data_IF_528147658771
#
_entry.id   IF_528147658771
#
_cell.length_a   1.000
_cell.length_b   1.000
_cell.length_c   1.000
_cell.angle_alpha   90.00
_cell.angle_beta   90.00
_cell.angle_gamma   90.00
#
_symmetry.space_group_name_H-M   'P 1'
#
loop_
_entity.id
_entity.type
_entity.pdbx_description
1 polymer ?
#
# COMPACT_ATOMS: atom_id res chain seq x y z
N UNK A 1 41.33 61.51 6.44
CA UNK A 1 42.07 60.40 6.95
C UNK A 1 41.57 59.01 6.98
N UNK A 2 42.43 58.33 6.25
CA UNK A 2 42.25 57.18 6.11
C UNK A 2 42.81 56.19 6.52
N UNK A 3 42.27 54.91 6.97
CA UNK A 3 42.18 53.73 7.47
C UNK A 3 42.38 52.45 6.82
N UNK A 4 43.15 51.81 6.42
CA UNK A 4 43.53 50.60 6.03
C UNK A 4 42.54 49.20 6.69
N UNK A 5 42.66 48.27 6.46
CA UNK A 5 42.66 47.02 7.05
C UNK A 5 43.14 45.91 5.62
N UNK A 6 43.79 45.67 4.82
CA UNK A 6 44.63 44.42 4.28
C UNK A 6 45.08 43.55 5.55
N UNK A 7 44.70 42.41 4.78
CA UNK A 7 45.29 41.28 5.84
C UNK A 7 44.15 39.75 6.00
N UNK A 8 43.89 39.67 5.01
CA UNK A 8 43.37 38.20 4.74
C UNK A 8 43.55 37.42 4.10
N UNK A 9 44.61 37.10 3.13
CA UNK A 9 45.18 36.91 1.82
C UNK A 9 46.81 36.22 2.14
N UNK A 10 47.37 36.09 3.24
CA UNK A 10 48.49 35.41 3.72
C UNK A 10 48.28 33.91 4.19
N UNK A 11 46.92 34.05 4.92
CA UNK A 11 46.59 32.53 5.89
C UNK A 11 46.25 31.60 4.56
N UNK A 12 45.52 32.06 3.56
CA UNK A 12 44.87 31.05 2.72
C UNK A 12 46.43 30.47 1.65
N UNK A 13 47.27 31.22 1.63
CA UNK A 13 48.59 30.53 0.54
C UNK A 13 49.18 29.96 2.10
N UNK A 14 49.09 30.09 2.83
CA UNK A 14 50.30 29.04 3.89
C UNK A 14 49.57 27.63 3.93
N UNK A 15 48.01 27.63 3.88
CA UNK A 15 47.55 26.19 4.40
C UNK A 15 47.27 25.53 2.95
N UNK A 16 47.12 25.81 2.13
CA UNK A 16 47.27 25.06 0.47
C UNK A 16 48.73 24.80 0.27
N UNK A 17 49.96 25.44 0.87
CA UNK A 17 50.92 24.59 0.32
C UNK A 17 51.22 23.49 1.58
N UNK A 18 51.00 23.24 2.58
CA UNK A 18 50.80 22.66 3.71
C UNK A 18 50.55 21.29 3.01
N UNK A 19 49.45 21.27 2.29
CA UNK A 19 48.71 19.95 1.98
C UNK A 19 49.41 19.54 0.35
N UNK A 20 50.26 20.06 0.35
CA UNK A 20 50.62 19.47 -1.23
C UNK A 20 52.00 19.03 -1.33
N UNK A 21 52.76 18.93 -0.12
CA UNK A 21 53.70 18.47 0.52
C UNK A 21 54.18 17.05 1.39
N UNK A 22 52.61 16.85 1.62
CA UNK A 22 52.47 15.29 2.31
C UNK A 22 52.24 14.12 0.83
N UNK A 23 52.03 14.35 -0.34
CA UNK A 23 51.80 13.14 -0.96
C UNK A 23 53.03 12.93 -1.60
N UNK A 24 54.15 12.64 -1.31
CA UNK A 24 55.61 12.14 -1.69
C UNK A 24 56.37 11.62 -0.52
N UNK A 25 55.89 10.55 -0.17
CA UNK A 25 56.92 9.70 0.53
C UNK A 25 55.72 8.33 1.09
N UNK A 26 56.09 6.99 0.26
CA UNK A 26 55.16 6.31 1.12
C UNK A 26 56.35 5.73 -0.44
N UNK A 27 56.81 4.13 0.55
CA UNK A 27 57.55 3.21 -0.90
C UNK A 27 57.10 1.90 -1.07
N UNK A 28 57.57 1.49 -1.79
CA UNK A 28 56.88 0.33 -2.56
C UNK A 28 57.62 -1.06 -2.22
N UNK A 29 56.44 -1.92 -2.20
CA UNK A 29 56.50 -3.06 -1.62
C UNK A 29 55.68 -4.56 -2.67
N UNK A 30 56.53 -5.19 -3.74
CA UNK A 30 56.87 -6.39 -4.32
C UNK A 30 55.14 -7.08 -4.13
N UNK A 31 54.65 -7.21 -5.35
CA UNK A 31 53.59 -8.37 -5.84
C UNK A 31 54.19 -10.00 -5.68
N UNK A 32 53.78 -11.29 -5.69
CA UNK A 32 53.92 -12.20 -6.03
C UNK A 32 53.46 -13.17 -7.37
N UNK A 33 54.60 -13.21 -8.43
CA UNK A 33 54.28 -13.68 -9.60
C UNK A 33 54.22 -15.37 -9.49
N UNK A 34 53.41 -16.46 -10.64
CA UNK A 34 52.34 -17.21 -10.07
C UNK A 34 53.35 -18.63 -10.29
N UNK A 35 52.57 -19.69 -9.78
CA UNK A 35 52.71 -20.96 -9.92
C UNK A 35 51.94 -22.31 -11.01
N UNK A 36 52.66 -22.89 -11.47
CA UNK A 36 53.12 -23.17 -12.74
C UNK A 36 52.26 -24.79 -12.68
N UNK A 37 51.63 -25.16 -13.93
CA UNK A 37 50.90 -26.02 -14.07
C UNK A 37 51.20 -27.23 -15.29
N UNK A 38 50.96 -28.52 -14.63
CA UNK A 38 50.98 -30.04 -15.22
C UNK A 38 51.08 -30.90 -14.49
N UNK A 39 50.71 -32.19 -14.78
CA UNK A 39 49.24 -32.29 -15.74
C UNK A 39 48.91 -34.11 -15.04
N UNK A 40 47.64 -34.45 -16.06
CA UNK A 40 47.16 -35.34 -16.03
C UNK A 40 46.15 -36.10 -15.02
N UNK A 41 45.09 -37.00 -15.71
CA UNK A 41 43.75 -37.53 -14.97
C UNK A 41 44.10 -39.05 -15.03
N UNK A 42 43.57 -39.93 -14.72
CA UNK A 42 42.31 -39.98 -14.71
C UNK A 42 40.72 -40.39 -13.62
N UNK A 43 39.60 -39.87 -13.66
CA UNK A 43 38.03 -40.18 -13.32
C UNK A 43 38.34 -41.59 -12.04
N UNK A 44 37.24 -41.43 -11.18
CA UNK A 44 36.53 -42.10 -10.62
C UNK A 44 35.40 -41.27 -9.84
N UNK A 45 34.33 -41.73 -9.61
CA UNK A 45 33.07 -41.47 -9.15
C UNK A 45 32.93 -40.91 -7.49
N UNK A 46 32.28 -40.56 -7.24
CA UNK A 46 31.63 -40.28 -5.96
C UNK A 46 31.00 -38.78 -5.57
N UNK A 47 29.49 -38.99 -5.46
CA UNK A 47 28.22 -38.45 -4.66
C UNK A 47 29.17 -37.38 -3.67
N UNK A 48 28.71 -36.23 -3.43
CA UNK A 48 27.99 -35.85 -2.38
C UNK A 48 27.79 -34.37 -2.18
N UNK A 49 27.26 -33.41 -1.52
CA UNK A 49 27.07 -32.38 -1.17
C UNK A 49 27.89 -31.16 -1.26
N UNK A 50 27.79 -30.30 -2.52
CA UNK A 50 27.67 -29.16 -2.30
C UNK A 50 26.72 -28.20 -3.07
N UNK A 51 25.36 -28.34 -2.87
CA UNK A 51 24.36 -27.26 -3.42
C UNK A 51 23.75 -26.91 -2.57
N UNK A 52 23.82 -26.44 -1.36
CA UNK A 52 22.40 -25.75 -0.70
C UNK A 52 22.54 -24.01 0.20
N UNK A 53 23.93 -23.70 0.46
CA UNK A 53 24.03 -22.79 0.47
C UNK A 53 23.51 -21.39 -0.03
N UNK A 54 23.14 -21.26 -1.42
CA UNK A 54 22.91 -20.56 -2.31
C UNK A 54 21.35 -20.37 -2.55
N UNK A 55 20.75 -21.86 -2.07
CA UNK A 55 19.19 -21.35 -2.73
C UNK A 55 18.31 -20.92 -1.31
N UNK A 56 18.90 -20.84 -0.06
CA UNK A 56 18.15 -20.78 1.28
C UNK A 56 17.95 -18.93 1.24
N UNK A 57 18.25 -18.16 0.50
CA UNK A 57 18.16 -16.74 0.74
C UNK A 57 16.81 -16.11 0.12
N UNK A 58 16.31 -16.95 -0.76
CA UNK A 58 15.24 -16.32 -1.93
C UNK A 58 13.72 -16.94 -1.31
N UNK A 59 13.42 -17.44 -0.13
CA UNK A 59 12.37 -17.89 0.83
C UNK A 59 11.81 -16.46 1.68
N UNK A 60 11.71 -15.27 1.15
CA UNK A 60 10.66 -14.34 1.65
C UNK A 60 9.54 -14.76 1.52
N UNK A 61 8.61 -14.88 3.23
CA UNK A 61 7.85 -15.50 3.51
C UNK A 61 6.70 -15.00 2.01
N UNK A 62 6.28 -15.70 1.22
CA UNK A 62 5.07 -15.42 0.58
C UNK A 62 3.77 -16.15 1.62
N UNK A 63 3.43 -15.33 2.06
CA UNK A 63 2.22 -15.47 2.99
C UNK A 63 1.16 -15.43 2.17
N UNK A 64 0.32 -16.94 2.80
CA UNK A 64 -0.43 -17.70 1.51
C UNK A 64 -1.53 -16.23 1.29
N UNK A 65 -2.08 -15.89 0.02
CA UNK A 65 -2.99 -15.31 -0.63
C UNK A 65 -4.48 -15.41 0.57
N UNK A 66 -4.64 -14.10 0.85
CA UNK A 66 -6.19 -14.04 1.57
C UNK A 66 -7.00 -15.01 0.91
N UNK A 67 -7.56 -16.11 1.77
CA UNK A 67 -8.40 -17.16 1.16
C UNK A 67 -9.86 -15.87 1.18
N UNK A 68 -10.19 -15.72 -0.42
CA UNK A 68 -11.69 -14.94 -0.75
C UNK A 68 -12.01 -16.45 -0.98
N UNK A 69 -13.25 -16.59 -0.05
CA UNK A 69 -14.57 -17.46 -0.65
C UNK A 69 -15.30 -16.72 -1.32
N UNK A 70 -15.47 -16.94 -2.33
CA UNK A 70 -16.35 -16.39 -3.69
C UNK A 70 -17.33 -16.84 -3.07
N UNK A 71 -18.58 -16.72 -2.35
CA UNK A 71 -19.89 -16.82 -2.03
C UNK A 71 -20.72 -16.89 -3.50
N UNK A 72 -21.20 -18.48 -3.49
CA UNK A 72 -22.26 -18.32 -4.45
C UNK A 72 -23.40 -17.08 -4.75
N UNK A 73 -23.99 -16.70 -5.92
CA UNK A 73 -24.85 -15.60 -6.03
C UNK A 73 -26.15 -16.03 -5.31
N UNK A 74 -26.88 -15.13 -5.22
CA UNK A 74 -28.18 -15.27 -4.08
C UNK A 74 -28.94 -16.28 -4.86
N UNK A 75 -29.23 -16.52 -5.97
CA UNK A 75 -29.33 -17.45 -6.88
C UNK A 75 -29.17 -19.00 -6.52
N UNK A 76 -27.88 -19.07 -6.84
CA UNK A 76 -27.52 -20.32 -6.11
C UNK A 76 -27.19 -20.43 -4.64
N UNK A 77 -27.55 -19.91 -4.22
CA UNK A 77 -27.95 -20.08 -2.53
C UNK A 77 -29.41 -20.35 -2.17
N UNK A 78 -30.34 -20.00 -2.92
CA UNK A 78 -31.61 -20.62 -3.27
C UNK A 78 -31.87 -21.79 -3.36
N UNK A 79 -30.83 -22.32 -4.57
CA UNK A 79 -30.76 -23.58 -5.35
C UNK A 79 -30.39 -24.20 -3.82
N UNK A 80 -29.58 -24.45 -3.52
CA UNK A 80 -28.80 -25.22 -2.10
C UNK A 80 -30.08 -25.43 -1.22
N UNK A 81 -31.10 -24.50 -0.75
CA UNK A 81 -31.77 -24.59 0.44
C UNK A 81 -32.96 -25.88 0.03
N UNK A 82 -33.05 -26.24 -1.03
CA UNK A 82 -33.72 -27.12 -1.17
C UNK A 82 -33.82 -28.63 -1.39
N UNK A 83 -32.59 -29.02 -1.00
CA UNK A 83 -31.64 -30.39 -1.04
C UNK A 83 -31.69 -30.65 0.39
N UNK A 84 -31.55 -29.63 1.83
CA UNK A 84 -31.52 -30.37 3.17
C UNK A 84 -32.50 -30.34 3.56
N UNK A 85 -32.97 -31.58 4.10
CA UNK A 85 -33.66 -32.23 5.10
C UNK A 85 -32.94 -32.67 6.04
N UNK A 86 -32.93 -32.14 7.14
CA UNK A 86 -32.27 -32.77 8.39
C UNK A 86 -32.31 -31.49 9.63
N UNK A 87 -32.95 -31.32 10.64
CA UNK A 87 -33.41 -30.53 11.73
C UNK A 87 -32.70 -30.43 12.38
N UNK A 88 -31.77 -29.03 12.78
CA UNK A 88 -31.39 -28.47 13.51
C UNK A 88 -31.85 -26.90 13.84
N UNK A 89 -32.62 -26.61 14.31
CA UNK A 89 -32.70 -25.14 14.89
C UNK A 89 -32.23 -23.77 14.06
N UNK A 90 -32.86 -22.82 13.66
CA UNK A 90 -31.33 -22.11 13.27
C UNK A 90 -31.15 -21.57 14.65
N UNK A 91 -29.73 -21.37 15.16
CA UNK A 91 -29.15 -20.28 16.08
C UNK A 91 -29.74 -19.44 15.82
N UNK A 92 -30.81 -18.70 17.07
CA UNK A 92 -31.50 -17.32 16.24
C UNK A 92 -30.12 -16.57 16.96
N UNK A 93 -29.75 -15.39 15.64
CA UNK A 93 -28.81 -14.63 15.77
C UNK A 93 -29.40 -13.44 17.08
N UNK A 94 -29.99 -13.90 18.19
CA UNK A 94 -30.30 -12.57 19.45
C UNK A 94 -29.15 -13.49 20.91
N UNK A 95 -28.06 -14.38 20.36
CA UNK A 95 -28.02 -15.11 21.50
C UNK A 95 -26.61 -14.21 21.89
N UNK A 96 -26.05 -13.11 21.33
CA UNK A 96 -25.14 -12.14 21.68
C UNK A 96 -25.86 -11.03 21.80
N UNK A 97 -25.16 -10.08 22.22
CA UNK A 97 -25.41 -8.49 22.48
C UNK A 97 -25.12 -7.47 21.29
N UNK A 98 -25.84 -6.58 20.88
CA UNK A 98 -25.63 -5.56 19.44
C UNK A 98 -24.26 -5.52 19.38
N UNK A 99 -23.61 -4.88 20.20
CA UNK A 99 -22.49 -4.70 20.41
C UNK A 99 -21.38 -5.43 20.08
N UNK A 100 -21.14 -6.49 20.56
CA UNK A 100 -20.52 -8.24 20.17
C UNK A 100 -20.85 -8.31 18.68
N UNK A 101 -22.36 -8.22 18.55
CA UNK A 101 -22.81 -8.89 17.01
C UNK A 101 -22.31 -7.93 15.52
N UNK A 102 -22.37 -6.31 16.63
CA UNK A 102 -21.84 -5.80 15.21
C UNK A 102 -19.83 -5.43 15.01
N UNK A 103 -19.51 -5.75 16.02
CA UNK A 103 -17.84 -6.01 15.97
C UNK A 103 -18.00 -7.26 15.44
N UNK A 104 -18.25 -8.32 15.50
CA UNK A 104 -18.15 -9.32 14.41
C UNK A 104 -18.31 -9.16 13.18
N UNK A 105 -19.65 -8.48 12.82
CA UNK A 105 -19.92 -7.90 11.51
C UNK A 105 -18.77 -7.14 10.82
N UNK A 106 -18.40 -6.18 11.80
CA UNK A 106 -16.82 -5.14 11.51
C UNK A 106 -15.81 -6.02 10.95
N UNK A 107 -15.57 -7.16 11.88
CA UNK A 107 -14.53 -8.03 11.11
C UNK A 107 -15.02 -9.05 9.84
N UNK A 108 -15.96 -9.24 9.87
CA UNK A 108 -16.25 -10.03 8.77
C UNK A 108 -16.72 -9.28 7.60
N UNK A 109 -16.77 -7.86 7.57
CA UNK A 109 -16.69 -7.13 6.47
C UNK A 109 -15.16 -6.70 6.00
N UNK A 110 -14.37 -6.29 6.84
CA UNK A 110 -12.66 -6.19 6.80
C UNK A 110 -12.32 -7.33 6.72
N UNK A 111 -12.35 -8.65 6.83
CA UNK A 111 -12.01 -10.16 6.25
C UNK A 111 -12.58 -10.61 5.16
N UNK A 112 -13.45 -9.57 4.22
CA UNK A 112 -14.41 -9.90 3.05
C UNK A 112 -15.08 -11.35 2.92
N UNK A 113 -15.79 -11.61 4.45
CA UNK A 113 -16.32 -12.89 4.71
C UNK A 113 -17.73 -12.50 4.36
N UNK A 114 -18.06 -11.28 4.43
CA UNK A 114 -19.35 -11.13 4.02
C UNK A 114 -20.04 -11.32 2.51
N UNK A 115 -21.24 -11.41 2.31
CA UNK A 115 -22.07 -11.18 0.86
C UNK A 115 -21.93 -9.50 0.63
N UNK A 116 -21.99 -8.97 -0.59
CA UNK A 116 -21.90 -7.93 -1.37
C UNK A 116 -22.75 -6.96 -0.13
N UNK A 117 -22.59 -5.82 0.11
CA UNK A 117 -23.72 -5.25 0.93
C UNK A 117 -23.64 -3.55 0.58
N UNK A 118 -24.98 -2.68 0.60
CA UNK A 118 -24.97 -1.72 0.31
C UNK A 118 -24.97 -0.55 1.36
N UNK A 119 -25.31 -0.81 2.46
CA UNK A 119 -25.25 0.03 3.78
C UNK A 119 -25.28 -0.92 5.05
N UNK A 120 -24.29 -0.05 6.01
CA UNK A 120 -24.13 -0.40 7.06
C UNK A 120 -25.62 -1.07 7.91
N UNK A 121 -25.52 -2.28 8.65
CA UNK A 121 -26.84 -2.45 9.12
C UNK A 121 -27.41 -1.66 10.57
N UNK A 122 -28.64 -1.06 10.47
CA UNK A 122 -29.00 -0.14 11.10
C UNK A 122 -28.75 -0.16 12.86
N UNK A 123 -28.76 -0.85 13.19
CA UNK A 123 -28.80 -1.93 14.17
C UNK A 123 -26.98 -1.63 14.81
N UNK A 124 -26.26 -1.96 13.95
CA UNK A 124 -25.18 -1.41 14.15
C UNK A 124 -23.92 0.12 13.67
N UNK A 125 -24.82 0.75 13.40
CA UNK A 125 -24.37 2.43 12.55
C UNK A 125 -24.09 3.04 14.31
N UNK A 126 -24.33 2.80 15.34
CA UNK A 126 -23.61 3.44 16.42
C UNK A 126 -22.17 2.45 16.35
N UNK A 127 -21.95 1.41 16.20
CA UNK A 127 -20.90 0.61 16.62
C UNK A 127 -20.02 1.06 15.93
N UNK A 128 -19.98 1.63 14.13
CA UNK A 128 -19.20 1.90 13.41
C UNK A 128 -18.73 3.24 13.75
N UNK A 129 -19.41 4.02 14.10
CA UNK A 129 -19.44 5.51 14.58
C UNK A 129 -18.95 5.77 15.24
N UNK A 130 -19.02 4.88 16.97
CA UNK A 130 -17.72 4.59 17.86
C UNK A 130 -16.79 4.09 17.48
N UNK A 131 -16.63 3.10 16.72
CA UNK A 131 -14.83 2.95 16.23
C UNK A 131 -14.62 3.82 15.46
N UNK A 132 -14.94 4.05 14.18
CA UNK A 132 -14.39 5.13 12.96
C UNK A 132 -13.73 6.58 13.69
N UNK A 133 -15.09 7.00 14.48
CA UNK A 133 -14.64 8.29 15.48
C UNK A 133 -13.23 7.66 16.57
N UNK A 134 -13.15 6.70 16.57
CA UNK A 134 -12.50 5.86 18.20
C UNK A 134 -11.14 5.77 18.10
N UNK A 135 -10.78 5.66 19.61
CA UNK A 135 -8.71 5.51 19.29
C UNK A 135 -9.19 3.85 18.04
N UNK A 136 -9.79 2.86 18.36
CA UNK A 136 -9.30 1.91 17.44
C UNK A 136 -9.23 1.47 16.40
N UNK A 137 -10.16 2.68 15.93
CA UNK A 137 -9.64 2.66 14.55
C UNK A 137 -8.04 3.95 13.63
N UNK A 138 -8.05 4.42 15.22
CA UNK A 138 -6.54 5.18 14.65
C UNK A 138 -5.62 4.24 15.02
N UNK A 139 -5.70 3.21 15.99
CA UNK A 139 -4.86 2.09 16.37
C UNK A 139 -4.95 0.93 15.32
N UNK A 140 -5.63 0.88 14.44
CA UNK A 140 -5.91 -0.17 13.27
C UNK A 140 -5.05 0.18 11.61
N UNK A 141 -5.33 1.93 11.75
CA UNK A 141 -4.82 2.60 10.70
C UNK A 141 -3.14 2.61 10.94
N UNK A 142 -2.76 3.06 12.39
CA UNK A 142 -1.10 2.89 12.20
C UNK A 142 -0.67 1.34 12.61
N UNK A 143 -1.54 0.50 12.87
CA UNK A 143 -0.67 -0.71 12.48
C UNK A 143 -0.75 -1.02 11.10
N UNK A 144 -1.63 -1.08 10.67
CA UNK A 144 -1.11 -1.29 8.79
C UNK A 144 -0.32 -0.37 8.60
N UNK A 145 -0.07 1.29 8.77
CA UNK A 145 0.89 2.08 8.29
C UNK A 145 2.17 1.60 8.83
N UNK A 146 2.33 0.82 9.90
CA UNK A 146 3.71 0.48 10.58
C UNK A 146 4.28 -1.02 9.93
N UNK A 147 3.28 -1.29 9.75
CA UNK A 147 3.62 -3.00 8.89
C UNK A 147 3.86 -3.03 7.62
N UNK A 148 2.73 -1.50 6.90
CA UNK A 148 3.52 -1.61 5.33
C UNK A 148 5.11 -0.67 5.02
N UNK A 149 5.11 -0.08 6.30
CA UNK A 149 7.03 0.48 6.55
C UNK A 149 7.83 0.15 6.29
N UNK A 150 7.60 -0.97 7.46
CA UNK A 150 8.56 -1.97 7.52
C UNK A 150 8.54 -2.85 6.29
N UNK A 151 7.94 -3.40 5.77
CA UNK A 151 7.62 -4.20 4.06
C UNK A 151 8.66 -3.35 3.10
N UNK A 152 8.25 -2.29 3.63
CA UNK A 152 8.79 -1.29 2.35
C UNK A 152 10.48 -0.92 2.74
N UNK A 153 10.89 -0.31 3.73
CA UNK A 153 12.23 -0.50 3.98
C UNK A 153 13.24 -2.18 3.99
N UNK A 154 12.15 -3.31 4.24
CA UNK A 154 13.25 -4.72 3.75
C UNK A 154 13.00 -5.14 2.48
N UNK A 155 12.22 -4.15 1.65
CA UNK A 155 11.95 -4.94 0.42
C UNK A 155 13.27 -4.55 -0.62
N UNK A 156 13.45 -5.66 -1.46
CA UNK A 156 15.11 -5.85 -2.19
C UNK A 156 14.54 -4.84 -3.34
N UNK A 157 14.77 -3.76 -3.50
CA UNK A 157 14.96 -2.50 -4.44
C UNK A 157 15.77 -2.85 -5.51
N UNK A 158 15.15 -3.10 -6.47
CA UNK A 158 16.17 -3.10 -7.72
C UNK A 158 17.60 -2.13 -7.91
N UNK A 159 16.85 -0.66 -7.80
CA UNK A 159 17.88 0.20 -7.62
C UNK A 159 18.08 0.96 -9.00
N UNK A 160 17.22 0.86 -9.96
CA UNK A 160 16.55 0.96 -11.40
C UNK A 160 15.69 1.62 -11.74
N UNK A 161 15.23 2.27 -10.73
CA UNK A 161 14.01 3.52 -10.11
C UNK A 161 12.85 2.65 -10.60
N UNK A 162 12.18 1.19 -11.06
CA UNK A 162 11.39 0.74 -11.42
C UNK A 162 10.71 0.53 -10.42
N UNK A 163 11.00 0.14 -8.83
CA UNK A 163 10.04 -0.54 -7.40
C UNK A 163 9.21 0.72 -7.58
N UNK A 164 7.62 0.28 -7.46
CA UNK A 164 6.57 0.94 -7.28
C UNK A 164 5.54 0.72 -6.26
N UNK A 165 5.40 1.58 -5.53
CA UNK A 165 3.88 1.35 -4.15
C UNK A 165 2.76 2.07 -5.21
N UNK A 166 1.47 1.56 -5.21
CA UNK A 166 0.48 1.73 -5.43
C UNK A 166 -0.54 2.17 -3.55
N UNK A 167 -1.23 3.56 -4.11
CA UNK A 167 -1.63 4.32 -3.10
C UNK A 167 -3.53 4.34 -3.69
N UNK A 168 -4.40 3.86 -3.06
CA UNK A 168 -5.75 4.75 -3.49
C UNK A 168 -5.76 5.63 -2.73
N UNK A 169 -6.54 6.63 -3.00
CA UNK A 169 -7.08 8.09 -2.50
C UNK A 169 -7.72 7.97 -1.48
N UNK A 170 -9.17 7.39 -1.55
CA UNK A 170 -10.28 7.40 -0.62
C UNK A 170 -10.54 6.51 0.67
N UNK A 171 -10.48 6.99 1.74
CA UNK A 171 -10.33 6.17 3.02
C UNK A 171 -9.25 5.88 3.00
N UNK A 172 -8.27 5.84 2.31
CA UNK A 172 -6.64 5.47 2.12
C UNK A 172 -5.85 6.67 2.58
N UNK A 173 -5.73 7.84 1.52
CA UNK A 173 -4.59 8.54 1.99
C UNK A 173 -5.93 10.16 2.46
N UNK A 174 -6.69 10.17 2.05
CA UNK A 174 -7.85 11.47 2.11
C UNK A 174 -8.96 10.75 3.31
N UNK A 175 -9.33 11.22 3.97
CA UNK A 175 -10.45 10.55 5.18
C UNK A 175 -11.79 11.43 4.61
N UNK A 176 -12.49 10.78 4.17
CA UNK A 176 -14.18 11.24 4.22
C UNK A 176 -15.34 10.78 4.99
N UNK A 177 -14.43 10.82 6.25
CA UNK A 177 -15.30 10.68 6.84
C UNK A 177 -16.22 11.93 7.87
N UNK A 178 -15.54 13.26 7.33
CA UNK A 178 -16.96 14.09 7.55
C UNK A 178 -18.17 14.16 6.51
N UNK A 179 -18.26 13.75 5.63
CA UNK A 179 -19.53 13.55 4.69
C UNK A 179 -20.17 12.33 5.22
N UNK A 180 -19.42 11.32 5.71
CA UNK A 180 -19.93 10.05 6.78
C UNK A 180 -20.73 10.61 7.58
N UNK A 181 -19.69 11.34 8.85
CA UNK A 181 -21.05 11.85 9.27
C UNK A 181 -21.41 12.66 9.17
N UNK A 182 -22.35 12.95 8.69
CA UNK A 182 -23.47 13.88 7.88
C UNK A 182 -24.52 12.54 7.23
N UNK A 183 -23.77 11.58 7.00
CA UNK A 183 -24.62 10.77 6.10
C UNK A 183 -24.82 9.13 6.91
N UNK A 184 -24.96 9.19 8.39
CA UNK A 184 -25.24 8.06 8.56
C UNK A 184 -24.33 7.03 9.52
N UNK A 185 -22.81 7.11 9.03
CA UNK A 185 -21.60 7.01 8.91
C UNK A 185 -21.83 5.65 8.37
N UNK A 186 -22.24 5.87 7.18
CA UNK A 186 -22.23 4.37 5.96
C UNK A 186 -24.04 3.30 6.30
N UNK A 187 -24.68 4.00 7.20
CA UNK A 187 -26.05 3.20 7.55
C UNK A 187 -26.94 4.07 6.20
N UNK A 188 -26.56 5.26 5.64
CA UNK A 188 -26.99 5.39 4.23
C UNK A 188 -26.86 5.04 3.12
N UNK A 189 -27.94 4.67 2.22
CA UNK A 189 -27.52 4.23 1.04
C UNK A 189 -26.79 5.01 0.06
N UNK A 190 -25.37 5.10 -0.81
CA UNK A 190 -24.65 5.95 -1.10
C UNK A 190 -25.35 6.85 -2.27
N UNK A 191 -24.96 8.12 -2.15
CA UNK A 191 -25.61 8.50 -3.31
C UNK A 191 -24.29 9.45 -3.98
N UNK A 192 -24.18 8.97 -4.90
CA UNK A 192 -23.36 9.50 -5.76
C UNK A 192 -23.30 10.81 -5.93
N UNK A 193 -24.27 11.92 -5.90
CA UNK A 193 -24.50 13.55 -6.68
C UNK A 193 -24.17 14.33 -5.13
N UNK A 194 -24.60 13.64 -4.39
CA UNK A 194 -23.91 13.97 -2.74
C UNK A 194 -22.30 14.08 -2.66
N UNK A 195 -22.24 12.82 -2.77
CA UNK A 195 -20.68 12.48 -2.95
C UNK A 195 -19.43 13.13 -4.00
N UNK A 196 -20.32 13.26 -5.22
CA UNK A 196 -19.35 14.54 -5.83
C UNK A 196 -19.41 15.90 -5.21
N UNK A 197 -20.32 16.37 -4.71
CA UNK A 197 -20.29 17.70 -4.11
C UNK A 197 -19.63 17.49 -3.18
N UNK A 198 -19.62 16.59 -2.19
CA UNK A 198 -18.48 16.76 -1.30
C UNK A 198 -16.98 16.69 -1.58
N UNK A 199 -16.39 16.16 -2.72
CA UNK A 199 -15.32 15.82 -3.37
C UNK A 199 -15.04 17.19 -4.22
N UNK A 200 -16.12 18.01 -4.72
CA UNK A 200 -15.72 19.39 -5.56
C UNK A 200 -15.05 20.69 -4.28
N UNK A 201 -16.10 19.90 -2.78
CA UNK A 201 -15.31 21.01 -2.01
C UNK A 201 -13.81 21.05 -1.44
N UNK A 202 -12.95 19.59 -2.10
CA UNK A 202 -11.44 19.49 -1.89
C UNK A 202 -10.81 19.63 -0.49
N UNK A 203 -11.56 19.08 0.19
CA UNK A 203 -11.48 19.46 1.92
C UNK A 203 -11.18 18.02 2.59
N UNK A 204 -11.09 17.18 2.28
CA UNK A 204 -10.74 15.90 2.86
C UNK A 204 -9.56 15.90 3.41
N UNK A 205 -9.99 15.29 4.57
CA UNK A 205 -8.30 15.74 5.49
C UNK A 205 -7.74 14.34 5.57
N UNK A 206 -5.95 14.31 5.56
CA UNK A 206 -4.83 13.35 5.27
C UNK A 206 -5.78 12.20 6.60
N UNK A 207 -5.56 11.00 5.61
CA UNK A 207 -5.32 10.13 7.42
C UNK A 207 -3.67 9.75 7.04
N UNK A 208 -3.56 10.24 8.46
CA UNK A 208 -2.19 10.68 9.31
C UNK A 208 -0.78 9.64 9.41
N UNK A 209 -1.70 8.07 9.45
CA UNK A 209 -1.25 7.42 9.35
C UNK A 209 -0.28 7.25 7.74
N UNK A 210 -1.46 7.14 7.12
CA UNK A 210 -0.97 7.22 5.45
C UNK A 210 -0.06 7.83 4.88
N UNK A 211 -0.51 9.53 5.46
CA UNK A 211 0.79 10.42 5.21
C UNK A 211 2.15 9.97 5.57
N UNK A 212 1.99 9.79 6.96
CA UNK A 212 3.51 9.18 7.42
C UNK A 212 4.38 8.28 6.23
N UNK A 213 3.44 7.22 6.52
CA UNK A 213 3.81 5.75 5.08
C UNK A 213 4.37 6.67 3.85
N UNK A 214 3.26 7.26 3.18
CA UNK A 214 3.53 8.08 2.03
C UNK A 214 4.50 8.29 1.63
N UNK A 215 4.65 9.41 2.65
CA UNK A 215 6.55 10.03 2.91
C UNK A 215 7.96 9.25 2.96
N UNK A 216 7.33 8.26 4.33
CA UNK A 216 8.45 7.33 4.09
C UNK A 216 8.98 6.15 2.79
N UNK A 217 8.08 5.87 2.06
CA UNK A 217 7.95 4.91 0.91
C UNK A 217 8.82 5.92 -0.12
N UNK A 218 7.87 7.22 -0.08
CA UNK A 218 8.47 8.27 -1.15
C UNK A 218 10.19 8.30 -0.64
N UNK A 219 10.76 8.57 0.31
CA UNK A 219 12.00 8.78 0.54
C UNK A 219 12.98 7.63 0.70
N UNK A 220 12.03 6.26 0.66
CA UNK A 220 13.21 4.88 0.13
C UNK A 220 13.52 5.18 -1.54
N UNK A 221 12.86 6.25 -2.01
CA UNK A 221 13.27 6.60 -3.49
C UNK A 221 12.14 5.36 -4.80
N UNK A 222 11.13 4.69 -3.84
CA UNK A 222 10.20 4.04 -4.34
C UNK A 222 9.17 4.76 -5.09
N UNK A 223 8.36 4.23 -6.54
CA UNK A 223 8.01 5.02 -7.24
C UNK A 223 6.27 5.27 -6.54
N UNK A 224 5.77 6.13 -6.53
CA UNK A 224 4.71 6.75 -6.11
C UNK A 224 3.23 7.15 -7.16
N UNK A 225 2.52 5.87 -7.07
CA UNK A 225 1.41 5.88 -7.91
C UNK A 225 -0.05 5.59 -7.20
N UNK A 226 -0.62 6.80 -7.50
CA UNK A 226 -2.03 7.24 -7.05
C UNK A 226 -3.28 6.63 -7.92
N UNK A 227 -3.98 5.92 -7.73
CA UNK A 227 -5.07 4.58 -8.59
C UNK A 227 -6.38 4.70 -7.77
N UNK A 228 -7.20 5.49 -7.96
CA UNK A 228 -8.36 6.34 -7.44
C UNK A 228 -9.58 5.97 -8.23
N UNK A 229 -10.55 5.71 -7.93
CA UNK A 229 -11.94 5.72 -8.44
C UNK A 229 -12.96 6.38 -8.78
N UNK A 230 -12.36 7.96 -8.25
CA UNK A 230 -12.42 9.29 -8.95
C UNK A 230 -12.48 9.37 -10.21
N UNK A 231 -13.29 9.83 -11.20
CA UNK A 231 -13.64 10.49 -12.01
C UNK A 231 -12.40 11.26 -12.83
N UNK A 232 -12.05 11.35 -13.44
CA UNK A 232 -11.29 12.51 -14.54
C UNK A 232 -11.79 13.94 -14.37
N UNK A 233 -13.05 14.03 -14.29
CA UNK A 233 -13.77 15.48 -13.90
C UNK A 233 -13.48 16.30 -13.05
N UNK A 234 -12.54 15.42 -11.29
CA UNK A 234 -12.39 15.70 -10.35
C UNK A 234 -10.88 15.67 -9.63
N UNK A 235 -9.99 15.88 -11.23
CA UNK A 235 -8.95 15.82 -11.24
C UNK A 235 -7.90 16.68 -10.32
N UNK A 236 -8.45 18.11 -10.74
CA UNK A 236 -8.18 19.35 -10.45
C UNK A 236 -8.10 19.32 -9.09
N UNK A 237 -9.59 19.42 -8.55
CA UNK A 237 -9.81 19.29 -7.21
C UNK A 237 -9.07 18.36 -6.33
N UNK A 238 -9.29 17.22 -6.62
CA UNK A 238 -7.98 15.74 -6.16
C UNK A 238 -6.84 16.02 -6.00
N UNK A 239 -6.28 16.89 -6.75
CA UNK A 239 -4.66 17.27 -7.06
C UNK A 239 -4.50 17.82 -5.56
N UNK A 240 -5.50 19.06 -5.58
CA UNK A 240 -5.36 20.45 -4.65
C UNK A 240 -5.71 20.12 -3.23
N UNK A 241 -6.74 18.65 -3.21
CA UNK A 241 -6.69 18.68 -1.98
C UNK A 241 -5.59 17.85 -0.95
N UNK A 242 -5.20 16.51 -2.19
CA UNK A 242 -4.19 15.82 -2.18
C UNK A 242 -2.77 16.67 -1.63
N UNK A 243 -2.33 17.51 -2.58
CA UNK A 243 -1.45 18.75 -1.65
C UNK A 243 -1.85 19.78 -0.78
N UNK A 244 -3.17 20.27 -0.56
CA UNK A 244 -2.73 20.99 0.78
C UNK A 244 -3.31 19.97 2.07
N UNK A 245 -3.20 18.28 1.94
CA UNK A 245 -2.90 17.74 3.13
C UNK A 245 -1.69 16.88 3.22
N UNK A 246 -0.51 17.84 2.60
CA UNK A 246 0.86 17.28 2.43
C UNK A 246 1.28 16.24 1.25
N UNK A 247 0.59 15.60 0.68
CA UNK A 247 0.86 14.30 -0.09
C UNK A 247 1.15 15.34 -1.51
N UNK A 248 2.47 15.16 -1.65
CA UNK A 248 3.10 15.70 -3.32
C UNK A 248 4.50 14.80 -3.56
N UNK A 249 4.70 15.09 -4.63
CA UNK A 249 5.14 14.60 -5.49
C UNK A 249 5.39 13.13 -6.14
N UNK A 250 3.83 12.38 -6.22
CA UNK A 250 3.59 11.46 -6.76
C UNK A 250 4.66 11.06 -8.05
N UNK A 251 4.54 10.21 -8.66
CA UNK A 251 5.11 10.22 -9.89
C UNK A 251 3.56 9.83 -10.94
N UNK A 252 2.73 9.50 -10.47
CA UNK A 252 1.50 9.10 -11.51
C UNK A 252 0.21 8.95 -10.74
N UNK A 253 -0.87 10.21 -11.16
CA UNK A 253 -2.16 9.98 -10.68
C UNK A 253 -3.13 10.21 -11.68
N UNK A 254 -3.61 8.49 -11.46
CA UNK A 254 -4.38 7.73 -12.22
C UNK A 254 -5.97 8.45 -11.48
N UNK A 255 -6.96 8.36 -12.64
CA UNK A 255 -8.25 8.54 -12.36
C UNK A 255 -8.88 7.63 -12.88
N UNK A 256 -10.66 7.55 -12.77
CA UNK A 256 -11.15 6.69 -13.79
C UNK A 256 -11.63 7.78 -14.99
N UNK A 257 -10.98 7.01 -16.41
CA UNK A 257 -11.95 7.81 -17.28
C UNK A 257 -13.00 7.37 -17.99
N UNK A 258 -14.39 8.43 -18.69
CA UNK A 258 -14.89 7.78 -19.08
C UNK A 258 -15.46 6.50 -19.65
N UNK A 259 -14.39 6.10 -21.04
CA UNK A 259 -14.45 4.54 -20.97
C UNK A 259 -14.94 3.48 -19.79
N UNK A 260 -13.43 3.77 -18.30
CA UNK A 260 -14.15 2.25 -16.99
C UNK A 260 -15.02 3.10 -16.70
N UNK A 261 -15.81 3.56 -16.57
CA UNK A 261 -16.94 4.15 -15.80
C UNK A 261 -18.32 2.74 -15.91
N UNK A 262 -18.02 1.91 -16.38
CA UNK A 262 -18.80 0.63 -16.54
C UNK A 262 -17.97 -0.42 -15.80
N UNK A 263 -16.62 -0.36 -15.83
CA UNK A 263 -15.93 -1.46 -14.96
C UNK A 263 -16.28 -1.24 -13.95
N UNK A 264 -16.08 -2.73 -12.68
CA UNK A 264 -15.46 -2.49 -11.51
C UNK A 264 -14.70 -2.22 -10.96
N UNK A 265 -14.69 -2.00 -9.80
CA UNK A 265 -13.25 -1.39 -9.09
C UNK A 265 -12.61 -2.36 -9.49
N UNK A 266 -12.40 -3.61 -9.22
CA UNK A 266 -10.91 -4.68 -9.34
C UNK A 266 -10.78 -4.89 -10.58
N UNK A 267 -11.92 -4.72 -11.65
CA UNK A 267 -11.44 -4.98 -13.21
C UNK A 267 -10.78 -3.66 -13.88
N UNK A 268 -11.00 -2.22 -13.32
CA UNK A 268 -10.11 -1.50 -13.84
C UNK A 268 -9.06 -1.14 -13.18
N UNK A 269 -8.61 -1.29 -11.69
CA UNK A 269 -7.37 -1.32 -10.88
C UNK A 269 -6.72 -2.32 -11.14
N UNK A 270 -6.99 -3.31 -11.70
CA UNK A 270 -6.41 -4.50 -12.15
C UNK A 270 -5.54 -3.99 -13.17
N UNK A 271 -6.32 -3.44 -14.33
CA UNK A 271 -5.90 -3.16 -15.71
C UNK A 271 -4.85 -1.81 -15.58
N UNK A 272 -5.08 -1.17 -15.05
CA UNK A 272 -4.38 -0.15 -14.63
C UNK A 272 -2.73 -0.57 -14.05
N UNK A 273 -2.67 -1.52 -13.24
CA UNK A 273 -1.72 -2.03 -12.65
C UNK A 273 -1.09 -2.94 -13.70
N UNK A 274 -1.70 -3.40 -14.30
CA UNK A 274 -1.12 -4.24 -15.63
C UNK A 274 -0.60 -3.42 -16.41
N UNK A 275 -1.10 -1.94 -16.53
CA UNK A 275 -0.66 -1.10 -17.27
C UNK A 275 0.70 -0.66 -16.75
N UNK A 276 0.92 -0.47 -15.44
CA UNK A 276 2.23 -0.28 -14.89
C UNK A 276 3.29 -1.49 -15.09
N UNK A 277 3.14 -2.80 -14.96
CA UNK A 277 3.35 -3.74 -14.84
C UNK A 277 4.42 -3.76 -16.49
N UNK A 278 3.31 -3.76 -17.19
CA UNK A 278 3.82 -3.29 -18.89
C UNK A 278 4.74 -2.18 -19.10
N UNK A 279 5.02 -1.16 -18.49
CA UNK A 279 5.71 0.16 -18.45
C UNK A 279 7.10 -0.40 -17.67
N UNK A 280 7.23 -1.38 -16.97
CA UNK A 280 8.07 -1.79 -16.55
C UNK A 280 8.51 -1.82 -15.08
N UNK A 281 7.55 -1.05 -14.43
CA UNK A 281 6.97 -1.43 -12.70
C UNK A 281 7.28 -2.82 -12.71
N UNK A 282 7.66 -2.54 -10.82
CA UNK A 282 7.22 -3.85 -10.28
C UNK A 282 6.66 -2.79 -9.02
N UNK A 283 5.59 -3.54 -8.74
CA UNK A 283 4.54 -3.03 -7.79
C UNK A 283 4.93 -3.82 -6.52
N UNK A 284 5.68 -3.54 -5.56
CA UNK A 284 6.22 -3.94 -4.04
C UNK A 284 4.87 -4.02 -3.34
N UNK A 285 4.46 -2.71 -3.09
CA UNK A 285 3.28 -2.25 -1.92
C UNK A 285 2.28 -2.01 -2.95
N UNK A 286 0.64 -2.37 -2.27
CA UNK A 286 -0.52 -1.40 -2.90
C UNK A 286 -1.10 -1.54 -1.09
N UNK A 287 -1.54 -0.12 -0.76
CA UNK A 287 -2.73 0.42 -0.02
C UNK A 287 -3.47 0.43 -0.22
N UNK A 288 -4.81 0.47 0.28
CA UNK A 288 -6.26 0.62 -0.03
C UNK A 288 -7.19 -0.09 0.90
N UNK A 289 -8.53 0.65 0.84
CA UNK A 289 -9.44 0.76 2.31
C UNK A 289 -10.14 -0.42 1.64
N UNK A 290 -10.33 -1.05 0.24
CA UNK A 290 -11.54 -1.84 -0.14
C UNK A 290 -10.81 -3.11 -0.90
N UNK A 291 -11.00 -4.35 -1.12
CA UNK A 291 -10.61 -5.26 -1.28
C UNK A 291 -10.46 -5.58 -2.66
N UNK A 292 -11.13 -4.23 -3.61
CA UNK A 292 -11.11 -3.91 -4.68
C UNK A 292 -10.05 -3.55 -5.17
N UNK A 293 -9.53 -3.00 -4.44
CA UNK A 293 -8.33 -1.93 -4.54
C UNK A 293 -6.67 -2.92 -4.86
N UNK A 294 -7.01 -4.04 -3.74
CA UNK A 294 -5.96 -5.24 -3.50
C UNK A 294 -5.89 -6.36 -4.61
N UNK A 295 -7.18 -6.80 -4.84
CA UNK A 295 -7.23 -7.97 -5.84
C UNK A 295 -7.49 -7.47 -7.26
N UNK A 296 -7.98 -9.11 -8.03
CA UNK A 296 -7.42 -9.06 -9.01
C UNK A 296 -6.24 -9.56 -10.21
N UNK A 297 -6.21 -8.87 -10.98
CA UNK A 297 -4.92 -9.65 -11.84
C UNK A 297 -3.43 -8.01 -11.66
N UNK A 298 -2.73 -8.72 -11.68
CA UNK A 298 -1.62 -7.59 -11.56
C UNK A 298 -1.40 -7.33 -10.39
N UNK A 299 -1.36 -8.16 -9.22
CA UNK A 299 -0.88 -7.86 -7.81
C UNK A 299 0.39 -7.22 -7.58
N UNK A 300 0.21 -6.12 -5.86
CA UNK A 300 1.81 -6.03 -6.01
C UNK A 300 2.16 -7.36 -4.94
N UNK A 301 3.99 -7.09 -4.92
CA UNK A 301 4.28 -8.44 -3.77
C UNK A 301 3.58 -8.08 -3.09
N UNK A 302 3.00 -7.11 -1.72
CA UNK A 302 2.17 -7.08 -1.03
C UNK A 302 1.36 -6.29 -0.65
N UNK A 303 -0.28 -6.29 -0.30
CA UNK A 303 -0.84 -5.46 -0.49
C UNK A 303 -1.14 -5.69 0.97
N UNK A 304 -1.77 -4.01 1.41
CA UNK A 304 -2.12 -3.56 3.19
C UNK A 304 -2.86 -3.25 2.53
N UNK A 305 -4.42 -3.73 3.63
CA UNK A 305 -5.85 -3.12 3.83
C UNK A 305 -5.92 -2.77 4.81
N UNK A 306 -6.10 -1.18 4.56
CA UNK A 306 -6.93 -0.31 5.85
C UNK A 306 -8.14 -0.62 5.83
N UNK A 307 -8.74 -0.16 7.24
CA UNK A 307 -9.99 -0.61 7.61
C UNK A 307 -10.66 0.38 6.92
N UNK A 308 -12.09 0.06 6.33
CA UNK A 308 -13.38 1.08 6.41
C UNK A 308 -14.76 0.13 6.14
N UNK A 309 -15.42 0.42 7.84
CA UNK A 309 -16.76 -0.21 7.32
C UNK A 309 -17.44 0.36 7.21
N UNK A 310 -17.46 1.62 6.83
CA UNK A 310 -18.53 2.43 6.40
C UNK A 310 -19.18 2.04 4.80
N UNK A 311 -18.62 1.75 3.93
CA UNK A 311 -18.93 1.46 2.62
C UNK A 311 -17.81 -0.23 2.06
N UNK A 312 -18.63 -0.88 1.45
CA UNK A 312 -18.08 -1.21 0.41
C UNK A 312 -18.37 -1.07 -1.08
N UNK A 313 -17.37 -1.76 -1.74
CA UNK A 313 -17.27 -1.56 -3.24
C UNK A 313 -16.67 -3.13 -3.87
N UNK A 314 -17.26 -3.50 -4.40
CA UNK A 314 -17.35 -4.82 -5.21
C UNK A 314 -16.17 -5.04 -6.38
#
# INVERSE_FOLDING_TARGET
MARHRRGGDLVHLLLTLLLAAALLLAPAAAEPEPAEVAPTAPAQDASDEVSDAAAQHQQQHILPRPLVIELPSAAAAAAASELGGGGESPVSGDEFPPEVRCASWRLAAEANNLAPWGAVPAECAAHVRGYVTGAAYRSDLELVATESAAYARAAPLGGDGRDAWVFDVDETLLSNLPYYADHGFGAELFDHRKFDEWVERGEAPAITSSLKLYKEVRDLGIKIFLLTGRTEGHRGVTVDNLNNQGFHDWDKLILRAAADRKKTATTYKSEKRKEMEAEGYRILGNSGDQWSDLLGSSMSARSFKLPNPMYYIP
#
